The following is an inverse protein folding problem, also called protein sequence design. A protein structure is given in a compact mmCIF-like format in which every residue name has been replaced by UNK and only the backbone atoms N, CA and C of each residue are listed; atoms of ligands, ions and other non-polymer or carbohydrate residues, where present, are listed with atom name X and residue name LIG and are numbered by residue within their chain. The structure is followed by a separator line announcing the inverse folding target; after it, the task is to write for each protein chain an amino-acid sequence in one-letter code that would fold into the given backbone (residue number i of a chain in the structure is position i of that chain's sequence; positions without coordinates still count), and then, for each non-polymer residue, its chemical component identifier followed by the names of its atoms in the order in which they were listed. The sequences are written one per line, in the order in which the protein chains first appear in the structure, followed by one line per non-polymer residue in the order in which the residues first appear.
data_IF_456900724661
#
_entry.id   IF_456900724661
#
_cell.length_a   1.000
_cell.length_b   1.000
_cell.length_c   1.000
_cell.angle_alpha   90.00
_cell.angle_beta   90.00
_cell.angle_gamma   90.00
#
_symmetry.space_group_name_H-M   'P 1'
#
loop_
_entity.id
_entity.type
_entity.pdbx_description
1 polymer ?
#
# COMPACT_ATOMS: atom_id res chain seq x y z
N UNK A 1 -19.43 -6.33 20.74
CA UNK A 1 -19.82 -6.40 19.24
C UNK A 1 -21.18 -6.19 19.14
N UNK A 2 -21.36 -4.93 18.33
CA UNK A 2 -22.55 -4.52 18.44
C UNK A 2 -24.14 -5.39 17.76
N UNK A 3 -24.96 -5.80 18.38
CA UNK A 3 -26.37 -6.49 18.37
C UNK A 3 -26.42 -6.73 16.73
N UNK A 4 -26.81 -5.22 16.66
CA UNK A 4 -27.38 -4.73 15.73
C UNK A 4 -26.58 -4.84 13.88
N UNK A 5 -24.91 -4.73 13.74
CA UNK A 5 -24.37 -4.79 12.74
C UNK A 5 -24.20 -3.23 12.45
N UNK A 6 -23.98 -3.03 11.35
CA UNK A 6 -23.21 -1.87 10.49
C UNK A 6 -24.41 -0.93 9.62
N UNK A 7 -25.00 -0.35 9.64
CA UNK A 7 -26.21 0.07 8.37
C UNK A 7 -25.10 0.43 7.39
N UNK A 8 -23.96 0.97 7.42
CA UNK A 8 -23.18 1.58 6.45
C UNK A 8 -22.43 0.38 5.87
N UNK A 9 -22.10 -0.13 4.45
CA UNK A 9 -20.98 -0.88 3.73
C UNK A 9 -19.53 -0.58 4.43
N UNK A 10 -18.71 -1.50 4.47
CA UNK A 10 -17.47 -0.87 5.37
C UNK A 10 -16.29 -1.79 4.16
N UNK A 11 -15.45 -1.08 3.72
CA UNK A 11 -14.49 -1.30 3.05
C UNK A 11 -13.07 -1.09 3.67
N UNK A 12 -12.15 -2.14 4.09
CA UNK A 12 -10.42 -1.56 4.54
C UNK A 12 -9.77 -1.94 3.11
N UNK A 13 -8.76 -1.15 3.27
CA UNK A 13 -7.48 -1.07 2.76
C UNK A 13 -6.44 -1.70 4.00
N UNK A 14 -5.34 -2.52 3.20
CA UNK A 14 -4.45 -2.54 4.06
C UNK A 14 -3.27 -1.59 4.18
N UNK A 15 -2.70 -0.71 5.39
CA UNK A 15 -1.50 0.10 5.05
C UNK A 15 -0.12 -0.55 4.74
N UNK A 16 0.16 0.26 3.82
CA UNK A 16 1.97 -0.39 3.67
C UNK A 16 2.68 -0.16 4.64
N UNK A 17 2.39 0.91 5.58
CA UNK A 17 3.40 0.86 6.43
C UNK A 17 3.02 0.04 7.69
N UNK A 18 1.82 -0.31 8.02
CA UNK A 18 1.57 -1.50 8.82
C UNK A 18 2.33 -2.87 8.53
N UNK A 19 2.11 -2.80 6.98
CA UNK A 19 2.66 -4.14 6.49
C UNK A 19 4.12 -3.84 6.84
N UNK A 20 4.93 -2.50 5.92
CA UNK A 20 6.39 -2.75 6.98
C UNK A 20 6.95 -3.37 8.26
N UNK A 21 6.05 -2.02 8.71
CA UNK A 21 6.28 -2.59 10.21
C UNK A 21 6.27 -3.90 10.65
N UNK A 22 5.06 -4.65 10.47
CA UNK A 22 5.01 -6.14 10.67
C UNK A 22 6.16 -7.09 10.76
N UNK A 23 6.36 -6.91 8.97
CA UNK A 23 7.59 -7.40 8.72
C UNK A 23 9.48 -7.18 9.10
N UNK A 24 9.74 -5.80 8.76
CA UNK A 24 10.97 -4.95 9.29
C UNK A 24 11.16 -4.61 10.45
N UNK A 25 10.01 -4.26 11.44
CA UNK A 25 10.09 -3.32 12.06
C UNK A 25 10.38 -1.47 12.34
N UNK A 26 10.71 -1.01 13.09
CA UNK A 26 11.17 0.49 12.43
C UNK A 26 12.53 0.88 12.25
N UNK A 27 13.01 0.16 11.24
CA UNK A 27 14.00 0.24 10.27
C UNK A 27 13.92 0.54 9.10
N UNK A 28 14.81 1.95 9.21
CA UNK A 28 15.47 3.08 7.55
C UNK A 28 15.76 2.26 6.58
N UNK A 29 15.53 2.50 5.28
CA UNK A 29 16.84 1.96 4.07
C UNK A 29 16.15 0.46 3.26
N UNK A 30 16.72 0.06 2.16
CA UNK A 30 15.91 -0.47 1.42
C UNK A 30 15.43 -1.84 1.77
N UNK A 31 14.02 -2.42 0.93
CA UNK A 31 13.84 -4.28 1.95
C UNK A 31 14.80 -5.10 1.04
N UNK A 32 14.95 -6.04 2.02
CA UNK A 32 15.50 -7.48 1.19
C UNK A 32 14.99 -8.28 0.51
N UNK A 33 15.28 -8.91 -0.47
CA UNK A 33 14.36 -9.50 -1.52
C UNK A 33 13.10 -10.72 -0.59
N UNK A 34 13.79 -10.68 0.72
CA UNK A 34 13.23 -12.25 1.27
C UNK A 34 11.55 -11.45 1.79
N UNK A 35 12.66 -9.90 2.71
CA UNK A 35 11.48 -9.17 3.26
C UNK A 35 10.37 -8.75 2.45
N UNK A 36 10.51 -8.28 1.14
CA UNK A 36 9.63 -7.43 0.28
C UNK A 36 8.75 -9.07 0.15
N UNK A 37 9.11 -10.31 -0.52
CA UNK A 37 8.33 -11.62 -0.12
C UNK A 37 7.44 -11.70 0.67
N UNK A 38 7.86 -11.26 2.38
CA UNK A 38 7.50 -11.41 3.25
C UNK A 38 6.08 -10.52 3.14
N UNK A 39 6.35 -9.41 2.87
CA UNK A 39 5.55 -8.27 2.80
C UNK A 39 4.28 -8.64 1.30
N UNK A 40 4.79 -9.21 0.29
CA UNK A 40 3.44 -10.13 -0.18
C UNK A 40 2.99 -11.07 0.13
N UNK A 41 3.33 -11.69 0.98
CA UNK A 41 2.49 -12.82 1.75
C UNK A 41 1.31 -12.08 2.66
N UNK A 42 1.65 -11.18 3.40
CA UNK A 42 0.91 -10.23 3.98
C UNK A 42 -0.32 -9.57 3.30
N UNK A 43 0.02 -8.79 2.17
CA UNK A 43 -0.74 -8.36 1.20
C UNK A 43 -1.71 -9.30 0.85
N UNK A 44 -1.48 -10.32 0.02
CA UNK A 44 -2.07 -11.86 -0.37
C UNK A 44 -3.00 -11.98 0.97
N UNK A 45 -2.63 -12.68 2.46
CA UNK A 45 -3.62 -12.81 3.63
C UNK A 45 -4.56 -11.71 3.65
N UNK A 46 -4.55 -10.36 3.29
CA UNK A 46 -5.01 -9.34 3.66
C UNK A 46 -6.46 -9.17 2.60
N UNK A 47 -6.20 -9.28 1.28
CA UNK A 47 -7.05 -9.65 0.23
C UNK A 47 -7.56 -10.39 0.28
N UNK A 48 -7.49 -11.91 0.93
CA UNK A 48 -8.26 -13.04 1.16
C UNK A 48 -9.21 -12.83 2.09
N UNK A 49 -8.91 -11.83 2.71
CA UNK A 49 -9.65 -11.29 4.23
C UNK A 49 -10.56 -10.33 3.92
N UNK A 50 -10.23 -9.72 2.66
CA UNK A 50 -11.56 -8.56 1.76
C UNK A 50 -10.75 -7.44 2.14
N UNK A 51 -9.76 -7.58 2.22
CA UNK A 51 -9.15 -5.62 1.80
C UNK A 51 -9.65 -5.80 0.36
N UNK A 52 -9.55 -4.32 -0.19
CA UNK A 52 -9.94 -3.40 -1.51
C UNK A 52 -8.71 -3.34 -2.04
N UNK A 53 -7.54 -3.16 -1.22
CA UNK A 53 -6.38 -2.99 -2.13
C UNK A 53 -5.22 -2.22 -1.01
N UNK A 54 -4.28 -1.78 -1.37
CA UNK A 54 -3.09 -1.14 -0.74
C UNK A 54 -3.27 0.28 -0.64
N UNK A 55 -3.09 0.76 0.91
CA UNK A 55 -2.96 1.95 1.05
C UNK A 55 -1.86 2.79 1.55
N UNK A 56 -1.08 3.45 1.11
CA UNK A 56 0.37 4.41 1.59
C UNK A 56 0.28 5.63 2.09
N UNK A 57 0.87 6.13 2.61
CA UNK A 57 0.95 7.51 3.10
C UNK A 57 2.19 7.83 3.28
N UNK A 58 3.27 8.70 2.39
CA UNK A 58 4.49 9.03 2.45
C UNK A 58 5.16 10.15 3.15
N UNK A 59 4.37 10.60 4.49
CA UNK A 59 4.17 11.94 4.90
C UNK A 59 5.59 11.55 6.12
N UNK A 60 5.98 10.69 6.71
CA UNK A 60 6.44 10.50 7.51
C UNK A 60 7.06 8.88 7.69
N UNK A 61 8.07 8.72 8.94
CA UNK A 61 8.13 7.46 8.99
C UNK A 61 6.97 6.73 9.52
N UNK A 62 6.88 5.21 9.32
CA UNK A 62 7.91 4.40 8.03
C UNK A 62 7.49 4.82 6.66
N UNK A 63 6.13 4.95 6.38
CA UNK A 63 5.95 5.38 5.35
C UNK A 63 6.85 6.16 4.35
N UNK A 64 7.40 7.11 5.24
CA UNK A 64 8.88 7.90 3.97
C UNK A 64 10.18 6.71 3.87
N UNK A 65 9.94 5.60 4.34
CA UNK A 65 11.18 4.28 4.56
C UNK A 65 10.85 3.72 3.57
N UNK A 66 9.87 3.35 2.98
CA UNK A 66 8.90 2.20 2.14
C UNK A 66 9.54 2.13 0.38
N UNK A 67 10.81 2.27 0.30
CA UNK A 67 11.15 2.06 -1.24
C UNK A 67 9.86 1.42 -2.06
N UNK A 68 10.18 2.03 -3.10
CA UNK A 68 9.31 1.89 -4.15
C UNK A 68 8.92 0.31 -4.63
N UNK A 69 10.45 -0.43 -4.80
CA UNK A 69 10.16 -1.68 -4.90
C UNK A 69 9.25 -2.67 -4.01
N UNK A 70 9.61 -2.06 -2.55
CA UNK A 70 8.52 -2.81 -1.61
C UNK A 70 6.95 -2.10 -1.90
N UNK A 71 6.98 -0.86 -2.44
CA UNK A 71 5.59 -0.51 -2.98
C UNK A 71 4.87 -1.52 -4.10
N UNK A 72 5.91 -1.49 -4.80
CA UNK A 72 5.55 -2.35 -5.82
C UNK A 72 5.10 -3.78 -5.98
N UNK A 73 5.90 -4.68 -4.70
CA UNK A 73 5.63 -5.75 -4.68
C UNK A 73 4.26 -5.89 -3.80
N UNK A 74 4.00 -4.87 -2.76
CA UNK A 74 2.88 -4.93 -2.18
C UNK A 74 1.25 -4.75 -3.05
N UNK A 75 1.49 -3.86 -4.62
CA UNK A 75 1.14 -3.94 -4.83
C UNK A 75 0.86 -4.94 -6.04
N UNK A 76 1.58 -5.72 -6.46
CA UNK A 76 1.46 -6.55 -7.11
C UNK A 76 0.49 -7.91 -6.73
N UNK A 77 1.01 -8.53 -5.51
CA UNK A 77 0.10 -9.31 -4.66
C UNK A 77 -1.48 -9.03 -5.08
N UNK A 78 -1.62 -7.44 -4.31
CA UNK A 78 -3.04 -6.96 -4.24
C UNK A 78 -3.80 -6.81 -5.68
N UNK A 79 -2.91 -6.72 -6.73
CA UNK A 79 -3.65 -6.47 -8.39
C UNK A 79 -4.03 -7.90 -8.91
N UNK A 80 -3.40 -9.02 -8.14
CA UNK A 80 -3.77 -10.48 -8.69
C UNK A 80 -5.65 -10.46 -8.47
N UNK A 81 -6.15 -9.80 -7.04
CA UNK A 81 -7.52 -10.04 -6.64
C UNK A 81 -8.16 -8.59 -7.36
N UNK A 82 -7.85 -7.75 -8.31
CA UNK A 82 -8.60 -6.65 -8.65
C UNK A 82 -8.18 -5.38 -7.70
N UNK A 83 -7.24 -5.51 -6.71
CA UNK A 83 -6.92 -4.38 -5.97
C UNK A 83 -6.90 -3.27 -5.99
N UNK A 84 -7.25 -2.24 -5.33
CA UNK A 84 -6.70 -0.78 -5.62
C UNK A 84 -5.70 -0.53 -5.11
N UNK A 85 -4.68 0.49 -5.85
CA UNK A 85 -3.61 1.13 -4.58
C UNK A 85 -3.81 2.41 -4.41
N UNK A 86 -4.14 2.95 -3.46
CA UNK A 86 -4.92 3.82 -2.70
C UNK A 86 -3.45 5.09 -2.01
N UNK A 87 -2.42 6.43 -2.95
CA UNK A 87 -1.39 7.10 -2.20
C UNK A 87 -2.43 8.32 -2.03
N UNK A 88 -2.03 8.37 -0.35
CA UNK A 88 -1.93 10.17 0.16
C UNK A 88 -0.91 10.34 -0.15
N UNK A 89 -1.57 11.81 -0.84
CA UNK A 89 -0.23 12.57 -1.50
C UNK A 89 0.04 14.21 -0.30
N UNK A 90 1.08 13.73 0.14
CA UNK A 90 1.54 14.64 1.64
C UNK A 90 2.35 16.29 0.78
N UNK A 91 3.31 15.63 -0.22
CA UNK A 91 3.90 17.07 -1.37
C UNK A 91 3.18 18.23 -1.37
N UNK A 92 3.74 19.60 -1.46
CA UNK A 92 2.88 20.36 -2.17
C UNK A 92 3.72 21.17 -3.33
N UNK A 93 3.19 21.91 -4.47
CA UNK A 93 3.40 22.43 -5.75
C UNK A 93 4.17 21.33 -6.67
N UNK A 94 6.00 21.82 -7.06
CA UNK A 94 6.71 21.14 -8.13
C UNK A 94 6.40 19.46 -7.32
N UNK A 95 6.68 19.18 -6.03
CA UNK A 95 6.78 17.99 -5.39
C UNK A 95 5.66 16.94 -5.61
N UNK A 96 4.31 17.84 -6.10
CA UNK A 96 3.26 16.85 -6.00
C UNK A 96 3.06 16.17 -7.57
N UNK A 97 3.72 16.63 -8.67
CA UNK A 97 3.47 16.21 -9.60
C UNK A 97 4.47 15.05 -9.40
N UNK A 98 5.77 15.02 -8.94
CA UNK A 98 6.99 13.73 -9.04
C UNK A 98 6.15 12.94 -7.86
N UNK A 99 5.33 12.89 -6.71
CA UNK A 99 4.74 11.94 -6.35
C UNK A 99 3.84 11.86 -7.40
N UNK A 100 2.98 11.61 -7.91
CA UNK A 100 1.69 11.29 -8.99
C UNK A 100 2.53 10.33 -9.94
N UNK A 101 4.00 11.00 -10.56
CA UNK A 101 4.32 10.35 -11.42
C UNK A 101 5.23 9.21 -10.78
N UNK A 102 5.80 8.70 -9.24
CA UNK A 102 5.96 8.01 -8.89
C UNK A 102 4.51 6.83 -9.01
N UNK A 103 3.76 7.47 -8.20
CA UNK A 103 2.47 6.15 -7.85
C UNK A 103 1.68 5.61 -9.65
N UNK A 104 2.05 6.68 -10.33
CA UNK A 104 1.72 6.28 -11.78
C UNK A 104 2.62 4.82 -12.13
N UNK A 105 3.49 5.29 -11.93
CA UNK A 105 4.82 4.05 -11.84
C UNK A 105 4.69 2.98 -11.51
N UNK A 106 4.37 3.34 -10.19
CA UNK A 106 3.84 1.79 -8.79
C UNK A 106 2.88 0.93 -9.80
N UNK A 107 1.66 1.71 -9.89
CA UNK A 107 0.58 1.34 -10.56
C UNK A 107 0.64 0.41 -12.03
N UNK A 108 1.53 1.09 -12.77
CA UNK A 108 1.73 0.43 -14.06
C UNK A 108 2.79 -0.69 -13.61
N UNK A 109 4.18 -0.69 -12.93
CA UNK A 109 4.71 -1.93 -12.49
C UNK A 109 4.35 -3.45 -11.84
N UNK A 110 2.74 -2.73 -11.08
CA UNK A 110 2.17 -3.67 -9.83
C UNK A 110 1.25 -4.12 -11.09
N UNK A 111 0.55 -3.62 -12.30
CA UNK A 111 -0.46 -3.72 -12.90
C UNK A 111 -1.57 -4.01 -12.00
N UNK A 112 -1.75 -2.55 -11.07
CA UNK A 112 -3.07 -2.55 -10.18
C UNK A 112 -4.28 -1.89 -11.16
N UNK A 113 -5.56 -2.48 -10.81
CA UNK A 113 -6.95 -2.36 -11.77
C UNK A 113 -6.82 -0.70 -11.57
N UNK A 114 -6.76 -0.19 -10.51
CA UNK A 114 -6.77 1.63 -10.27
C UNK A 114 -6.20 2.13 -9.48
N UNK A 115 -5.68 3.15 -9.62
CA UNK A 115 -4.23 4.05 -8.84
C UNK A 115 -5.34 5.42 -8.63
N UNK A 116 -5.50 5.27 -7.35
CA UNK A 116 -6.39 6.35 -6.63
C UNK A 116 -5.72 7.48 -5.75
N UNK A 117 -5.85 8.60 -6.14
CA UNK A 117 -4.71 9.73 -5.35
C UNK A 117 -5.81 10.64 -4.56
N UNK A 118 -5.72 11.19 -2.95
CA UNK A 118 -6.24 12.21 -2.64
C UNK A 118 -5.70 12.94 -1.67
#
# INVERSE_FOLDING_TARGET
MLKRGVSTNIGTYVGSSQVWTYVRGDKAGPATPEEREAMRREVDKAMRQGALGVASSLSGPPGAWIDTDALVAMCEAAGRYGGIYRRTCAPKGRASFEAVAEALDIGRRAMSASTSFT
#
